data_IF_382580711153
#
_entry.id   IF_382580711153
#
_cell.length_a   1.000
_cell.length_b   1.000
_cell.length_c   1.000
_cell.angle_alpha   90.00
_cell.angle_beta   90.00
_cell.angle_gamma   90.00
#
_symmetry.space_group_name_H-M   'P 1'
#
loop_
_entity.id
_entity.type
_entity.pdbx_description
1 polymer ?
#
# COMPACT_ATOMS: atom_id res chain seq x y z
N UNK A 1 6.61 26.26 -16.60
CA UNK A 1 5.67 26.41 -17.60
C UNK A 1 4.77 27.49 -16.97
N UNK A 2 4.76 28.59 -17.50
CA UNK A 2 3.91 29.82 -16.91
C UNK A 2 4.03 29.61 -15.13
N UNK A 3 2.97 29.41 -14.40
CA UNK A 3 3.03 29.42 -13.12
C UNK A 3 2.78 27.37 -12.52
N UNK A 4 3.50 26.52 -13.60
CA UNK A 4 3.21 25.29 -12.75
C UNK A 4 4.88 24.99 -13.43
N UNK A 5 5.39 23.58 -12.05
CA UNK A 5 6.81 22.93 -12.48
C UNK A 5 6.65 21.73 -11.98
N UNK A 6 7.97 20.42 -12.26
CA UNK A 6 7.37 19.85 -12.39
C UNK A 6 8.95 19.26 -12.14
N UNK A 7 9.31 18.11 -11.35
CA UNK A 7 10.50 17.02 -11.25
C UNK A 7 10.08 15.91 -11.84
N UNK A 8 10.48 15.51 -12.21
CA UNK A 8 10.31 13.13 -12.74
C UNK A 8 11.88 12.79 -12.03
N UNK A 9 12.00 11.66 -12.19
CA UNK A 9 13.16 10.97 -12.10
C UNK A 9 12.18 9.23 -12.28
N UNK A 10 13.24 8.99 -13.05
CA UNK A 10 13.82 7.35 -13.20
C UNK A 10 14.06 6.27 -12.76
N UNK A 11 14.05 5.17 -12.67
CA UNK A 11 14.78 4.07 -11.57
C UNK A 11 15.03 3.28 -12.95
N UNK A 12 16.34 2.54 -12.58
CA UNK A 12 17.10 1.74 -13.44
C UNK A 12 16.00 0.70 -13.62
N UNK A 13 14.70 -0.01 -12.41
CA UNK A 13 14.10 -0.83 -12.94
C UNK A 13 12.68 -0.73 -13.45
N UNK A 14 12.54 0.76 -14.24
CA UNK A 14 11.32 1.21 -15.05
C UNK A 14 10.64 2.00 -13.90
N UNK A 15 10.85 1.65 -12.88
CA UNK A 15 9.90 2.60 -11.58
C UNK A 15 10.10 4.01 -12.02
N UNK A 16 8.61 5.27 -12.05
CA UNK A 16 9.11 6.50 -12.30
C UNK A 16 7.93 6.80 -11.15
N UNK A 17 8.36 8.46 -10.93
CA UNK A 17 7.32 9.77 -10.49
C UNK A 17 7.84 10.40 -11.11
N UNK A 18 6.86 11.30 -10.69
CA UNK A 18 6.70 13.09 -11.28
C UNK A 18 6.07 13.50 -9.92
N UNK A 19 6.64 14.78 -9.65
CA UNK A 19 5.89 15.62 -8.77
C UNK A 19 5.27 16.77 -9.66
N UNK A 20 4.18 17.34 -9.05
CA UNK A 20 3.91 18.51 -10.31
C UNK A 20 3.28 19.43 -9.58
N UNK A 21 3.65 20.70 -9.71
CA UNK A 21 3.28 21.80 -8.60
C UNK A 21 2.46 22.71 -9.02
N UNK A 22 1.87 23.40 -8.97
CA UNK A 22 1.21 24.36 -9.50
C UNK A 22 0.72 25.94 -8.55
N UNK A 23 1.17 26.88 -8.61
CA UNK A 23 0.70 28.42 -8.20
C UNK A 23 -0.32 29.07 -8.37
N UNK A 24 -0.95 29.22 -7.88
CA UNK A 24 -2.70 30.32 -8.44
C UNK A 24 -2.14 31.42 -7.38
N UNK A 25 -2.99 32.72 -7.73
CA UNK A 25 -2.79 33.22 -6.54
C UNK A 25 -1.83 34.11 -6.90
N UNK A 26 -0.72 34.44 -7.34
CA UNK A 26 0.28 35.25 -7.58
C UNK A 26 1.00 34.57 -9.23
N UNK A 27 1.34 35.70 -9.73
CA UNK A 27 2.67 35.97 -10.48
C UNK A 27 4.12 35.27 -10.09
N UNK A 28 4.65 34.46 -10.60
CA UNK A 28 5.65 33.35 -9.96
C UNK A 28 6.62 33.03 -10.67
N UNK A 29 8.27 33.23 -10.78
CA UNK A 29 8.99 33.00 -11.62
C UNK A 29 10.10 31.56 -11.05
N UNK A 30 9.43 30.55 -11.87
CA UNK A 30 10.14 28.85 -11.37
C UNK A 30 11.06 28.69 -12.02
N UNK A 31 11.69 28.50 -11.01
CA UNK A 31 13.09 27.33 -11.55
C UNK A 31 13.65 25.91 -10.96
N UNK A 32 13.52 25.24 -11.89
CA UNK A 32 14.19 23.75 -11.57
C UNK A 32 15.63 23.18 -11.04
N UNK A 33 16.91 23.15 -10.86
CA UNK A 33 17.79 22.82 -10.62
C UNK A 33 17.85 21.32 -9.69
N UNK A 34 18.25 20.26 -10.58
CA UNK A 34 18.44 19.07 -10.20
C UNK A 34 16.93 18.24 -9.95
N UNK A 35 17.13 18.32 -8.11
CA UNK A 35 15.91 17.54 -7.21
C UNK A 35 15.31 18.74 -6.80
N UNK A 36 15.81 20.17 -7.11
CA UNK A 36 15.19 21.37 -6.21
C UNK A 36 14.33 22.29 -7.30
N UNK A 37 12.82 22.74 -7.06
CA UNK A 37 12.07 23.63 -7.33
C UNK A 37 11.90 24.89 -6.84
N UNK A 38 12.39 25.59 -6.75
CA UNK A 38 11.97 27.06 -6.29
C UNK A 38 11.26 28.01 -7.24
N UNK A 39 10.20 28.84 -6.56
CA UNK A 39 9.52 29.63 -7.05
C UNK A 39 9.60 31.21 -6.30
N UNK A 40 10.07 32.26 -6.89
CA UNK A 40 9.73 33.21 -6.63
C UNK A 40 8.77 34.10 -6.79
N UNK A 41 7.81 34.63 -5.83
CA UNK A 41 6.32 35.71 -6.14
C UNK A 41 7.42 37.04 -6.41
N UNK A 42 6.79 37.24 -7.70
CA UNK A 42 7.15 38.40 -8.21
C UNK A 42 5.75 39.74 -8.29
N UNK A 43 4.39 39.02 -7.92
CA UNK A 43 3.02 39.80 -7.48
C UNK A 43 2.16 38.85 -7.09
N UNK A 44 1.31 39.40 -6.22
CA UNK A 44 0.12 38.45 -5.83
C UNK A 44 -1.08 39.10 -5.08
N UNK A 45 -1.70 38.49 -4.69
CA UNK A 45 -3.34 38.50 -5.06
C UNK A 45 -2.97 38.63 -2.87
N UNK A 46 -3.53 38.66 -2.09
CA UNK A 46 -3.82 38.74 -0.43
C UNK A 46 -3.61 37.02 -0.21
N UNK A 47 -4.11 35.72 -1.02
CA UNK A 47 -4.08 34.66 -0.96
C UNK A 47 -3.14 33.74 -2.31
N UNK A 48 -2.13 33.27 -1.92
CA UNK A 48 -1.65 32.56 -2.65
C UNK A 48 -1.27 30.92 -2.65
N UNK A 49 -1.68 29.93 -3.38
CA UNK A 49 -2.10 28.47 -3.20
C UNK A 49 -1.24 27.86 -3.76
N UNK A 50 -0.80 26.82 -3.19
CA UNK A 50 0.48 25.70 -3.88
C UNK A 50 -0.11 24.22 -4.05
N UNK A 51 -0.46 23.83 -5.33
CA UNK A 51 -1.48 22.56 -5.28
C UNK A 51 0.25 22.06 -5.45
N UNK A 52 0.19 20.65 -4.71
CA UNK A 52 1.33 19.71 -5.66
C UNK A 52 0.56 18.04 -5.67
N UNK A 53 1.02 17.70 -6.45
CA UNK A 53 0.60 16.12 -6.89
C UNK A 53 2.01 15.15 -7.10
N UNK A 54 1.61 13.52 -6.78
CA UNK A 54 3.06 12.95 -6.89
C UNK A 54 2.12 11.82 -7.79
N UNK A 55 2.66 11.39 -9.10
CA UNK A 55 2.21 10.51 -9.45
C UNK A 55 3.43 9.21 -9.71
N UNK A 56 3.18 8.09 -9.62
CA UNK A 56 4.25 7.00 -9.76
C UNK A 56 3.93 6.18 -10.95
N UNK A 57 4.58 5.42 -11.20
CA UNK A 57 4.67 3.99 -12.54
C UNK A 57 5.59 3.28 -12.67
N UNK A 58 5.09 2.01 -13.14
CA UNK A 58 6.28 1.37 -13.37
C UNK A 58 6.31 1.10 -14.78
N UNK A 59 7.36 1.30 -15.53
CA UNK A 59 7.62 1.16 -17.07
C UNK A 59 6.74 2.51 -18.11
N UNK A 60 6.28 3.26 -16.86
CA UNK A 60 5.50 4.50 -17.73
C UNK A 60 6.13 5.59 -17.67
N UNK A 61 6.19 6.40 -19.07
CA UNK A 61 7.33 7.35 -19.40
C UNK A 61 7.22 8.57 -18.56
N UNK A 62 7.80 9.23 -18.24
CA UNK A 62 8.21 10.39 -17.06
C UNK A 62 7.26 11.75 -17.91
N UNK A 63 7.17 11.47 -18.87
CA UNK A 63 6.08 12.86 -19.46
C UNK A 63 4.89 12.28 -19.18
N UNK A 64 4.15 11.13 -19.34
CA UNK A 64 3.09 10.51 -19.53
C UNK A 64 2.68 11.41 -17.80
N UNK A 65 3.70 10.51 -16.86
CA UNK A 65 2.73 11.14 -15.35
C UNK A 65 3.20 12.40 -14.65
N UNK A 66 3.80 13.36 -15.76
CA UNK A 66 3.60 14.66 -15.35
C UNK A 66 2.14 15.19 -16.12
N UNK A 67 1.91 14.33 -16.80
CA UNK A 67 0.56 14.98 -17.71
C UNK A 67 -0.81 14.27 -17.03
N UNK A 68 -0.74 13.45 -16.24
CA UNK A 68 -1.47 12.57 -15.24
C UNK A 68 -1.87 13.70 -14.15
N UNK A 69 -0.41 13.98 -13.94
CA UNK A 69 -0.02 15.09 -12.56
C UNK A 69 -0.66 16.58 -12.77
N UNK A 70 -1.15 17.29 -14.17
CA UNK A 70 -1.57 18.13 -14.41
C UNK A 70 -3.11 17.91 -14.72
N UNK A 71 -3.13 16.82 -15.17
CA UNK A 71 -4.89 16.63 -14.89
C UNK A 71 -5.58 16.34 -13.31
N UNK A 72 -5.04 15.62 -13.18
CA UNK A 72 -5.21 16.25 -11.14
C UNK A 72 -5.07 17.18 -10.79
N UNK A 73 -4.27 18.11 -10.82
CA UNK A 73 -4.11 19.74 -10.70
C UNK A 73 -5.47 20.43 -10.94
N UNK A 74 -5.57 20.23 -12.26
CA UNK A 74 -6.76 20.80 -13.42
C UNK A 74 -8.11 20.70 -12.80
N UNK A 75 -8.25 19.14 -12.14
CA UNK A 75 -9.81 18.75 -11.70
C UNK A 75 -10.17 19.49 -9.96
N UNK A 76 -8.60 19.81 -9.13
CA UNK A 76 -8.55 20.61 -7.64
C UNK A 76 -9.19 21.57 -8.76
N UNK A 77 -9.24 22.84 -9.39
CA UNK A 77 -10.00 23.94 -9.91
C UNK A 77 -11.29 23.77 -10.07
N UNK A 78 -11.58 22.86 -10.60
CA UNK A 78 -13.28 22.14 -10.60
C UNK A 78 -14.00 21.33 -10.05
N UNK A 79 -13.12 20.55 -8.65
CA UNK A 79 -13.82 20.23 -7.58
C UNK A 79 -14.32 20.83 -6.59
N UNK A 80 -13.71 22.01 -6.14
CA UNK A 80 -14.08 23.34 -5.04
C UNK A 80 -12.94 22.97 -4.06
N UNK A 81 -14.29 23.04 -2.99
CA UNK A 81 -13.16 23.38 -1.49
C UNK A 81 -12.13 22.40 -1.08
N UNK A 82 -10.99 21.59 -1.31
CA UNK A 82 -10.64 20.21 -1.07
C UNK A 82 -10.21 20.20 0.56
N UNK A 83 -10.58 21.64 1.70
CA UNK A 83 -10.72 21.20 3.04
C UNK A 83 -11.61 20.60 3.22
N UNK A 84 -12.87 20.94 2.97
CA UNK A 84 -14.09 20.66 2.49
C UNK A 84 -14.35 19.15 2.67
N UNK A 85 -13.79 19.19 1.03
CA UNK A 85 -13.77 17.75 1.02
C UNK A 85 -13.45 16.50 1.99
N UNK A 86 -11.27 17.05 2.27
CA UNK A 86 -11.02 16.56 3.34
C UNK A 86 -11.71 15.93 4.78
N UNK A 87 -12.37 17.17 5.05
CA UNK A 87 -12.65 17.12 6.40
C UNK A 87 -14.14 16.40 6.33
N UNK A 88 -14.56 16.38 5.03
CA UNK A 88 -16.36 15.43 5.21
C UNK A 88 -15.67 14.32 4.88
N UNK A 89 -14.62 13.27 4.32
CA UNK A 89 -14.17 12.22 4.31
C UNK A 89 -13.78 11.70 5.86
N UNK A 90 -12.94 12.51 6.18
CA UNK A 90 -13.06 12.22 7.93
C UNK A 90 -13.85 12.67 8.90
N UNK A 91 -15.13 12.92 8.58
CA UNK A 91 -16.47 13.34 9.05
C UNK A 91 -17.15 11.85 9.42
N UNK A 92 -17.50 11.48 7.54
CA UNK A 92 -17.83 10.35 7.03
C UNK A 92 -16.97 9.26 7.87
N UNK A 93 -15.94 8.94 7.84
CA UNK A 93 -15.28 7.97 8.09
C UNK A 93 -15.20 7.70 9.58
N UNK A 94 -15.59 8.34 10.49
CA UNK A 94 -15.53 8.64 12.02
C UNK A 94 -17.03 8.00 12.41
N UNK A 95 -17.91 8.60 11.75
CA UNK A 95 -19.41 8.40 12.12
C UNK A 95 -19.80 6.90 11.44
N UNK A 96 -19.04 6.13 11.32
CA UNK A 96 -18.92 4.63 10.84
C UNK A 96 -18.89 4.18 12.08
N UNK A 97 -18.07 4.26 12.78
CA UNK A 97 -18.18 3.97 14.61
C UNK A 97 -17.19 4.63 15.43
N UNK A 98 -16.69 4.87 16.32
CA UNK A 98 -16.06 5.47 17.43
C UNK A 98 -16.10 4.54 18.91
N UNK A 99 -15.05 4.82 19.52
CA UNK A 99 -15.13 4.47 21.03
C UNK A 99 -15.09 5.03 22.01
N UNK A 100 -15.36 4.94 23.27
CA UNK A 100 -15.54 5.29 24.63
C UNK A 100 -14.29 4.63 25.89
N UNK A 101 -13.45 5.17 25.89
CA UNK A 101 -12.63 4.47 27.54
C UNK A 101 -13.01 5.29 28.53
N UNK A 102 -13.00 4.67 29.71
CA UNK A 102 -12.21 5.87 30.91
C UNK A 102 -11.00 5.89 30.75
N UNK A 103 -10.14 5.34 30.25
CA UNK A 103 -8.86 5.15 30.27
C UNK A 103 -8.29 5.38 28.62
N UNK A 104 -7.87 7.67 28.70
CA UNK A 104 -7.77 7.93 27.71
C UNK A 104 -6.52 7.95 26.87
N UNK A 105 -5.91 7.20 27.30
CA UNK A 105 -4.34 7.00 26.99
C UNK A 105 -4.61 5.46 26.22
N UNK A 106 -5.42 4.82 26.42
CA UNK A 106 -5.53 3.98 25.29
C UNK A 106 -6.74 4.06 24.51
N UNK A 107 -7.81 4.67 24.59
CA UNK A 107 -8.55 5.51 23.41
C UNK A 107 -7.88 5.94 22.81
N UNK A 108 -6.96 6.95 23.00
CA UNK A 108 -6.23 8.05 21.91
C UNK A 108 -4.95 6.93 21.19
N UNK A 109 -4.77 5.93 21.87
CA UNK A 109 -3.71 4.87 21.35
C UNK A 109 -4.76 4.02 19.73
N UNK A 110 -6.14 3.70 20.52
CA UNK A 110 -6.86 3.12 19.11
C UNK A 110 -7.49 4.20 18.07
N UNK A 111 -7.88 5.24 18.53
CA UNK A 111 -7.92 6.42 17.26
C UNK A 111 -6.77 6.76 16.41
N UNK A 112 -5.63 6.85 16.99
CA UNK A 112 -4.13 6.91 16.38
C UNK A 112 -3.61 6.19 15.03
N UNK A 113 -4.12 4.70 16.10
CA UNK A 113 -3.82 3.21 14.76
C UNK A 113 -4.92 3.24 13.52
N UNK A 114 -6.29 3.30 13.74
CA UNK A 114 -6.98 3.62 13.11
C UNK A 114 -6.99 4.78 12.17
N UNK A 115 -6.33 5.92 12.66
CA UNK A 115 -6.19 7.54 11.78
C UNK A 115 -5.05 6.72 11.13
N UNK A 116 -3.99 6.06 11.20
CA UNK A 116 -3.02 5.75 11.01
C UNK A 116 -2.97 4.60 9.64
N UNK A 117 -3.74 3.61 9.59
CA UNK A 117 -4.02 2.03 8.75
C UNK A 117 -5.16 3.51 7.60
N UNK A 118 -6.19 4.16 7.83
CA UNK A 118 -6.33 5.14 7.12
C UNK A 118 -6.12 6.20 6.28
N UNK A 119 -4.85 6.72 6.77
CA UNK A 119 -3.68 7.47 6.00
C UNK A 119 -3.53 6.90 5.11
N UNK A 120 -3.34 5.57 5.14
CA UNK A 120 -1.67 4.75 4.43
C UNK A 120 -2.85 3.51 4.11
N UNK A 121 -3.68 3.37 3.91
CA UNK A 121 -4.42 1.44 3.26
C UNK A 121 -5.84 2.02 2.94
N UNK A 122 -6.13 3.44 2.03
CA UNK A 122 -7.57 3.11 1.18
C UNK A 122 -7.59 2.66 0.12
N UNK A 123 -8.80 2.26 -0.24
CA UNK A 123 -9.21 1.29 -1.36
C UNK A 123 -8.62 2.14 -2.50
N UNK A 124 -7.99 1.18 -3.95
CA UNK A 124 -7.13 1.47 -5.24
C UNK A 124 -5.83 2.37 -5.04
N UNK A 125 -5.28 2.53 -3.49
CA UNK A 125 -4.27 2.93 -3.15
C UNK A 125 -3.03 1.52 -2.94
N UNK A 126 -2.04 1.88 -2.69
CA UNK A 126 -0.99 0.76 -2.23
C UNK A 126 -0.95 0.07 -0.83
N UNK A 127 -0.91 -1.05 -0.71
CA UNK A 127 -0.74 -1.54 0.70
C UNK A 127 0.67 -0.91 1.25
N UNK A 128 0.09 -0.65 3.04
CA UNK A 128 1.54 -0.19 3.13
C UNK A 128 2.73 -1.15 3.97
N UNK A 129 3.88 -0.82 3.68
CA UNK A 129 4.64 -2.02 4.04
C UNK A 129 5.36 -1.60 5.32
N UNK A 130 6.44 -1.93 5.75
CA UNK A 130 6.63 -2.54 7.49
C UNK A 130 6.51 -0.85 7.91
N UNK A 131 7.36 0.50 7.60
CA UNK A 131 7.11 1.53 7.34
C UNK A 131 6.26 2.58 7.24
N UNK A 132 4.93 2.04 6.93
CA UNK A 132 3.99 2.43 5.94
C UNK A 132 4.08 3.20 5.08
N UNK A 133 3.64 4.67 4.34
CA UNK A 133 4.61 5.10 3.76
C UNK A 133 5.08 6.47 4.21
N UNK A 134 5.39 6.77 5.60
CA UNK A 134 6.31 7.68 5.95
C UNK A 134 7.82 6.91 6.23
N UNK A 135 8.40 6.67 4.95
CA UNK A 135 9.97 6.95 5.51
C UNK A 135 10.46 8.14 4.40
N UNK A 136 11.88 8.92 5.27
CA UNK A 136 12.50 9.53 4.99
C UNK A 136 13.98 9.40 4.32
N UNK A 137 14.70 7.65 4.25
CA UNK A 137 15.41 7.05 3.96
C UNK A 137 15.64 6.65 2.81
N UNK A 138 16.67 6.83 2.01
CA UNK A 138 16.93 6.01 0.50
C UNK A 138 16.48 4.60 0.63
N UNK A 139 17.75 3.99 1.59
CA UNK A 139 17.03 2.47 1.86
C UNK A 139 16.89 2.30 2.94
N UNK A 140 14.88 2.45 3.43
CA UNK A 140 14.41 2.28 4.78
C UNK A 140 15.09 0.79 5.31
N UNK A 141 15.11 0.55 6.78
CA UNK A 141 15.21 -0.88 7.76
C UNK A 141 14.46 -1.42 6.87
N UNK A 142 14.83 -2.89 6.12
CA UNK A 142 14.37 -4.13 5.65
C UNK A 142 13.90 -3.65 4.30
N UNK A 143 14.21 -2.63 3.97
CA UNK A 143 14.04 -2.02 2.77
C UNK A 143 12.29 -1.63 2.55
N UNK A 144 11.70 -1.27 3.80
CA UNK A 144 10.58 -1.34 3.85
C UNK A 144 9.29 -2.20 3.61
N UNK A 145 9.50 -3.16 3.20
CA UNK A 145 9.39 -4.45 2.56
C UNK A 145 8.04 -4.48 3.22
N UNK A 146 7.14 -5.84 3.13
CA UNK A 146 6.28 -6.75 3.38
C UNK A 146 7.08 -7.88 3.96
N UNK A 147 7.23 -7.42 4.91
CA UNK A 147 7.23 -8.41 6.36
C UNK A 147 6.20 -9.79 7.11
N UNK A 148 5.66 -10.47 6.92
CA UNK A 148 4.95 -11.37 6.70
C UNK A 148 4.63 -12.64 8.17
N UNK A 149 5.87 -12.21 8.89
CA UNK A 149 5.89 -13.24 10.13
C UNK A 149 5.16 -12.78 11.25
N UNK A 150 4.74 -11.34 10.78
CA UNK A 150 3.81 -10.57 12.14
C UNK A 150 3.49 -9.43 11.33
N UNK A 151 4.63 -8.77 10.68
CA UNK A 151 4.37 -7.26 10.31
C UNK A 151 3.16 -6.69 9.61
N UNK A 152 3.20 -7.52 8.50
CA UNK A 152 2.33 -6.95 7.71
C UNK A 152 0.76 -7.16 8.60
N UNK A 153 1.08 -8.21 8.95
CA UNK A 153 -0.61 -8.97 9.70
C UNK A 153 -0.93 -7.79 10.99
N UNK A 154 -0.08 -6.95 11.55
CA UNK A 154 -0.55 -6.65 12.63
C UNK A 154 -0.91 -5.19 12.15
N UNK A 155 -0.80 -4.59 11.20
CA UNK A 155 -0.84 -3.49 10.55
C UNK A 155 -2.35 -3.69 9.64
N UNK A 156 -2.45 -4.81 9.64
CA UNK A 156 -4.50 -4.81 9.24
C UNK A 156 -5.25 -5.70 10.56
N UNK A 157 -4.89 -6.15 11.17
CA UNK A 157 -6.09 -6.32 12.43
C UNK A 157 -7.16 -5.35 12.92
N UNK A 158 -6.70 -4.39 13.10
CA UNK A 158 -7.90 -3.30 13.41
C UNK A 158 -9.03 -3.28 12.40
N UNK A 159 -8.76 -3.59 10.80
CA UNK A 159 -9.66 -3.48 10.13
C UNK A 159 -10.72 -4.13 10.58
N UNK A 160 -10.54 -5.45 10.75
CA UNK A 160 -11.49 -6.07 11.25
C UNK A 160 -12.54 -6.15 12.60
N UNK A 161 -12.27 -5.64 13.36
CA UNK A 161 -12.76 -5.18 14.74
C UNK A 161 -13.21 -3.49 14.64
N UNK A 162 -13.18 -2.83 13.75
CA UNK A 162 -13.20 -1.17 14.10
C UNK A 162 -14.03 -0.56 13.03
N UNK A 163 -14.90 -1.56 12.43
CA UNK A 163 -15.73 -1.50 11.27
C UNK A 163 -15.15 -0.51 10.12
N UNK A 164 -14.51 -1.07 9.53
CA UNK A 164 -13.22 -0.50 8.60
C UNK A 164 -12.60 -1.46 7.73
N UNK A 165 -13.58 -2.26 7.14
CA UNK A 165 -13.04 -3.54 6.06
C UNK A 165 -12.54 -2.77 5.42
N UNK A 166 -13.05 -2.01 4.48
CA UNK A 166 -12.55 -1.47 3.43
C UNK A 166 -11.07 -1.01 3.57
N UNK A 167 -10.02 -0.49 4.70
CA UNK A 167 -9.13 -0.67 4.44
C UNK A 167 -8.34 -1.69 4.52
N UNK A 168 -8.70 -3.35 4.21
CA UNK A 168 -8.11 -3.66 3.82
C UNK A 168 -7.83 -4.22 2.54
N UNK A 169 -8.97 -3.42 1.30
CA UNK A 169 -9.05 -3.73 0.03
C UNK A 169 -7.17 -3.72 -0.45
N UNK A 170 -5.98 -3.18 0.08
CA UNK A 170 -4.67 -3.14 -0.79
C UNK A 170 -4.57 -4.08 -0.39
N UNK A 171 -4.57 -4.93 0.82
CA UNK A 171 -3.78 -6.43 0.98
C UNK A 171 -4.06 -7.15 0.15
N UNK A 172 -5.30 -7.26 -0.20
CA UNK A 172 -5.94 -8.24 -0.87
C UNK A 172 -5.79 -8.34 -2.50
N UNK A 173 -5.65 -6.86 -3.16
CA UNK A 173 -5.29 -6.44 -3.99
C UNK A 173 -4.17 -6.86 -4.20
N UNK A 174 -3.09 -6.50 -3.49
CA UNK A 174 -1.45 -6.66 -3.63
C UNK A 174 -1.45 -8.16 -3.71
N UNK A 175 -2.06 -8.99 -2.54
CA UNK A 175 -1.20 -10.12 -3.17
C UNK A 175 -2.25 -11.01 -3.77
N UNK A 176 -3.36 -11.08 -4.40
CA UNK A 176 -3.51 -11.59 -5.71
C UNK A 176 -3.60 -11.18 -6.80
N UNK A 177 -2.58 -9.70 -6.89
CA UNK A 177 -2.13 -9.24 -8.18
C UNK A 177 -0.37 -10.02 -8.40
N UNK A 178 -0.58 -10.64 -7.09
CA UNK A 178 1.53 -11.44 -7.38
C UNK A 178 0.87 -12.96 -7.39
N UNK A 179 -0.15 -13.51 -6.90
CA UNK A 179 -0.20 -14.71 -6.89
C UNK A 179 0.48 -15.70 -8.19
N UNK A 180 0.32 -15.39 -9.56
CA UNK A 180 0.73 -15.96 -10.36
C UNK A 180 2.43 -16.19 -10.24
N UNK A 181 3.22 -14.71 -9.93
CA UNK A 181 4.28 -14.53 -9.82
C UNK A 181 5.05 -15.67 -8.62
N UNK A 182 4.42 -15.75 -7.71
CA UNK A 182 4.35 -16.30 -6.32
C UNK A 182 4.31 -17.48 -6.85
N UNK A 183 3.31 -18.26 -7.16
CA UNK A 183 3.76 -19.27 -8.27
C UNK A 183 4.70 -20.16 -8.91
N UNK A 184 4.73 -18.90 -9.80
CA UNK A 184 6.01 -19.37 -10.81
C UNK A 184 7.30 -19.04 -10.35
N UNK A 185 7.52 -18.21 -9.38
CA UNK A 185 8.94 -18.21 -8.22
C UNK A 185 9.24 -19.72 -7.48
N UNK A 186 7.69 -20.10 -6.91
CA UNK A 186 7.57 -21.29 -5.89
C UNK A 186 8.10 -22.45 -7.02
N UNK A 187 7.44 -22.59 -7.76
CA UNK A 187 7.95 -23.93 -9.15
C UNK A 187 9.01 -23.92 -9.42
N UNK A 188 10.11 -22.77 -9.45
CA UNK A 188 11.36 -23.16 -10.03
C UNK A 188 12.50 -23.47 -8.87
N UNK A 189 11.46 -23.67 -7.60
CA UNK A 189 12.01 -24.60 -6.68
C UNK A 189 12.09 -25.76 -6.71
N UNK A 190 11.67 -25.98 -7.86
CA UNK A 190 10.90 -27.63 -7.60
C UNK A 190 9.15 -27.94 -6.49
N UNK A 191 8.19 -27.12 -6.28
CA UNK A 191 7.91 -27.16 -4.99
C UNK A 191 6.59 -26.46 -6.17
N UNK A 192 4.73 -27.09 -5.54
CA UNK A 192 4.03 -26.96 -6.29
C UNK A 192 3.60 -25.73 -5.21
N UNK A 193 2.24 -24.60 -5.65
CA UNK A 193 1.64 -23.69 -5.01
C UNK A 193 2.13 -22.37 -5.23
N UNK A 194 1.70 -21.58 -4.05
CA UNK A 194 2.30 -20.31 -3.64
C UNK A 194 2.79 -20.43 -2.52
N UNK A 195 4.11 -20.12 -2.42
CA UNK A 195 5.20 -19.75 -1.52
C UNK A 195 5.18 -18.52 -1.05
N UNK A 196 4.71 -17.78 -0.41
CA UNK A 196 5.27 -16.24 -0.26
C UNK A 196 6.43 -16.43 0.78
N UNK A 197 7.24 -15.35 0.19
CA UNK A 197 8.06 -15.10 0.91
C UNK A 197 7.96 -14.66 2.46
N UNK A 198 8.73 -14.34 3.66
CA UNK A 198 8.41 -14.25 4.46
C UNK A 198 8.95 -12.40 4.96
N UNK A 199 9.82 -12.22 3.89
CA UNK A 199 10.28 -10.30 2.95
C UNK A 199 10.77 -10.14 2.19
N UNK A 200 9.20 -9.86 1.14
CA UNK A 200 8.85 -9.55 -0.24
C UNK A 200 8.63 -7.75 -0.42
N UNK A 201 9.06 -7.74 -2.22
CA UNK A 201 8.15 -6.07 -3.05
C UNK A 201 7.01 -6.82 -2.87
N UNK A 202 6.51 -5.82 -3.45
CA UNK A 202 4.88 -5.46 -3.92
C UNK A 202 4.45 -6.73 -4.81
N UNK A 203 5.82 -6.86 -5.68
CA UNK A 203 5.59 -7.95 -7.11
C UNK A 203 5.62 -9.18 -6.18
N UNK A 204 5.86 -9.54 -5.39
CA UNK A 204 6.43 -10.99 -4.41
C UNK A 204 7.41 -11.21 -4.23
N UNK A 205 8.51 -11.06 -4.90
CA UNK A 205 10.16 -10.83 -5.02
C UNK A 205 10.42 -10.83 -3.71
N UNK A 206 11.22 -12.23 -3.20
CA UNK A 206 11.85 -12.55 -1.77
C UNK A 206 13.11 -11.14 -1.36
N UNK A 207 13.14 -10.49 -0.50
CA UNK A 207 13.87 -9.65 -0.53
C UNK A 207 15.39 -9.98 0.27
N UNK A 208 15.32 -11.99 0.43
CA UNK A 208 16.33 -12.77 0.71
C UNK A 208 16.51 -13.93 0.02
N UNK A 209 16.91 -14.02 -1.21
CA UNK A 209 16.46 -14.82 -1.73
C UNK A 209 18.04 -15.97 -1.45
N UNK A 210 17.39 -17.37 -1.44
CA UNK A 210 18.31 -18.31 -0.86
C UNK A 210 18.95 -18.34 0.41
N UNK A 211 18.55 -17.01 1.38
CA UNK A 211 18.64 -17.19 2.83
C UNK A 211 17.53 -18.12 3.60
N UNK A 212 18.40 -18.99 4.58
CA UNK A 212 17.57 -20.25 5.16
C UNK A 212 16.99 -19.34 6.40
N UNK A 213 17.29 -18.53 6.90
CA UNK A 213 16.69 -17.67 7.87
C UNK A 213 15.41 -16.96 7.34
N UNK A 214 15.42 -16.32 6.50
CA UNK A 214 15.20 -15.13 5.76
C UNK A 214 14.18 -15.96 4.30
N UNK A 215 14.27 -16.63 3.71
CA UNK A 215 13.27 -17.09 2.65
C UNK A 215 13.06 -18.27 3.10
N UNK A 216 12.90 -19.39 3.82
CA UNK A 216 12.09 -20.49 4.16
C UNK A 216 11.39 -20.08 5.65
N UNK A 217 9.88 -19.62 5.51
CA UNK A 217 9.10 -19.47 6.49
C UNK A 217 7.87 -19.85 5.72
N UNK A 218 7.45 -21.15 6.14
CA UNK A 218 6.20 -21.82 5.62
C UNK A 218 4.94 -21.02 5.74
N UNK A 219 4.91 -20.35 7.13
CA UNK A 219 3.56 -20.18 7.32
C UNK A 219 3.20 -18.55 6.89
N UNK A 220 3.70 -17.79 5.83
CA UNK A 220 3.18 -17.00 5.13
C UNK A 220 1.94 -17.25 4.19
N UNK A 221 1.95 -18.45 3.86
CA UNK A 221 0.46 -18.06 2.80
C UNK A 221 -0.42 -18.70 3.80
N UNK A 222 -0.31 -19.78 4.55
CA UNK A 222 -1.56 -19.70 5.71
C UNK A 222 -2.39 -18.45 6.43
N UNK A 223 -1.24 -17.53 7.05
CA UNK A 223 -1.31 -16.33 7.79
C UNK A 223 -2.02 -15.23 6.95
N UNK A 224 -1.35 -15.09 5.78
CA UNK A 224 -2.26 -14.04 4.09
C UNK A 224 -3.85 -14.98 3.91
N UNK A 225 -4.12 -16.00 4.02
CA UNK A 225 -4.93 -16.90 3.86
C UNK A 225 -6.23 -16.57 4.90
N UNK A 226 -5.50 -16.49 6.24
CA UNK A 226 -6.42 -16.05 7.14
C UNK A 226 -7.24 -13.87 7.25
N UNK A 227 -6.10 -13.42 6.71
CA UNK A 227 -6.68 -12.20 6.27
C UNK A 227 -7.93 -12.06 5.13
N UNK A 228 -7.80 -13.09 4.19
CA UNK A 228 -9.09 -13.55 3.56
C UNK A 228 -10.47 -13.84 3.91
N UNK A 229 -9.54 -14.97 4.55
CA UNK A 229 -10.95 -15.63 5.34
C UNK A 229 -11.73 -14.64 6.52
N UNK A 230 -11.11 -13.57 7.35
CA UNK A 230 -11.45 -12.68 8.15
C UNK A 230 -12.34 -11.97 7.20
N UNK A 231 -11.90 -11.07 6.26
CA UNK A 231 -12.79 -10.16 5.27
C UNK A 231 -14.49 -10.97 5.33
N UNK A 232 -14.37 -12.67 4.64
CA UNK A 232 -15.21 -12.97 4.32
C UNK A 232 -16.54 -13.28 5.26
N UNK A 233 -15.44 -14.02 6.86
CA UNK A 233 -16.49 -14.14 7.62
C UNK A 233 -17.31 -12.75 8.13
N UNK A 234 -16.33 -11.60 8.26
CA UNK A 234 -17.13 -10.24 8.41
C UNK A 234 -17.89 -9.94 7.78
N UNK A 235 -18.15 -10.38 6.12
CA UNK A 235 -19.10 -8.89 4.82
C UNK A 235 -19.97 -10.47 5.17
N UNK A 236 -19.41 -11.54 4.79
CA UNK A 236 -19.93 -12.71 3.97
C UNK A 236 -20.53 -12.95 2.67
N UNK A 237 -19.85 -11.64 1.87
CA UNK A 237 -19.30 -11.88 0.74
C UNK A 237 -18.54 -12.67 -0.36
N UNK A 238 -19.81 -13.53 -1.22
CA UNK A 238 -19.66 -14.90 -1.81
C UNK A 238 -18.49 -14.58 -2.44
N UNK A 239 -19.00 -13.63 -3.61
CA UNK A 239 -18.15 -12.92 -4.58
C UNK A 239 -16.49 -12.85 -4.37
N UNK A 240 -15.88 -11.82 -3.06
CA UNK A 240 -14.85 -12.14 -2.32
C UNK A 240 -14.13 -12.92 -2.76
N UNK A 241 -15.35 -14.17 -1.81
CA UNK A 241 -14.75 -15.10 -1.72
C UNK A 241 -14.32 -16.37 -2.74
N UNK A 242 -15.06 -16.00 -4.05
CA UNK A 242 -14.98 -16.80 -5.12
C UNK A 242 -13.36 -15.98 -6.01
N UNK A 243 -13.46 -14.72 -5.86
CA UNK A 243 -12.48 -14.07 -6.27
C UNK A 243 -10.24 -14.91 -5.48
N UNK A 244 -10.32 -14.64 -4.21
CA UNK A 244 -9.39 -14.87 -3.39
C UNK A 244 -9.39 -16.47 -3.39
N UNK A 245 -10.41 -17.34 -3.50
CA UNK A 245 -10.44 -18.74 -3.85
C UNK A 245 -9.04 -18.99 -4.40
N UNK A 246 -8.59 -18.95 -5.19
CA UNK A 246 -7.02 -19.43 -5.74
C UNK A 246 -6.05 -19.16 -4.84
N UNK A 247 -6.11 -18.00 -3.70
CA UNK A 247 -5.06 -18.07 -2.86
C UNK A 247 -5.15 -19.21 -1.87
N UNK A 248 -6.52 -19.42 -1.25
CA UNK A 248 -6.22 -20.53 -0.75
C UNK A 248 -5.55 -21.94 -1.23
N UNK A 249 -6.41 -22.07 -2.65
CA UNK A 249 -5.34 -23.38 -3.18
C UNK A 249 -4.55 -23.57 -3.37
N UNK A 250 -4.17 -22.34 -3.75
CA UNK A 250 -2.13 -22.42 -4.42
C UNK A 250 -1.38 -22.46 -2.67
N UNK A 251 -1.78 -21.72 -1.46
CA UNK A 251 -1.37 -21.89 -0.49
C UNK A 251 -1.19 -23.19 0.35
N UNK A 252 -2.59 -23.75 -0.33
CA UNK A 252 -2.64 -25.17 0.86
C UNK A 252 -1.74 -26.31 -0.28
N UNK A 253 -1.92 -26.44 -1.28
CA UNK A 253 -1.23 -26.97 -2.35
C UNK A 253 0.42 -27.08 -2.39
N UNK A 254 1.06 -26.01 -1.58
CA UNK A 254 2.50 -25.60 -1.65
C UNK A 254 2.52 -26.32 -0.54
N UNK A 255 1.49 -26.05 0.95
CA UNK A 255 1.70 -26.42 2.48
C UNK A 255 1.80 -27.86 2.52
N UNK A 256 1.04 -28.52 2.18
CA UNK A 256 1.07 -30.12 1.30
C UNK A 256 2.25 -31.01 1.01
N UNK A 257 2.51 -30.20 0.24
CA UNK A 257 4.07 -30.21 -0.03
C UNK A 257 5.36 -30.58 0.25
N UNK A 258 4.74 -29.29 1.43
CA UNK A 258 6.02 -29.21 2.46
C UNK A 258 5.99 -30.21 3.45
N UNK A 259 5.17 -30.21 3.90
CA UNK A 259 4.67 -30.80 5.37
C UNK A 259 4.99 -32.05 4.56
N UNK A 260 4.81 -32.63 3.57
CA UNK A 260 4.73 -34.16 2.96
C UNK A 260 3.84 -35.29 3.52
N UNK A 261 4.33 -36.61 3.00
CA UNK A 261 3.16 -37.63 3.57
C UNK A 261 3.27 -37.40 5.64
N UNK A 262 1.97 -37.96 6.05
CA UNK A 262 2.36 -38.48 7.27
C UNK A 262 3.03 -39.45 7.88
N UNK A 263 3.79 -39.31 9.27
CA UNK A 263 4.33 -40.65 9.81
C UNK A 263 3.24 -41.67 9.97
N UNK A 264 4.14 -42.84 10.00
CA UNK A 264 3.19 -43.96 10.69
C UNK A 264 2.25 -43.84 11.71
N UNK A 265 2.40 -43.09 11.93
CA UNK A 265 1.54 -42.43 13.40
C UNK A 265 0.60 -41.71 13.22
N UNK A 266 0.32 -40.82 11.86
CA UNK A 266 -0.63 -40.22 11.78
C UNK A 266 -0.13 -38.48 11.54
N UNK A 267 1.19 -38.37 12.19
CA UNK A 267 1.71 -37.17 12.11
C UNK A 267 2.70 -36.38 10.99
N UNK A 268 1.87 -35.14 10.72
CA UNK A 268 3.09 -34.35 9.51
C UNK A 268 3.95 -33.91 10.06
N UNK A 269 5.24 -33.61 9.54
CA UNK A 269 6.33 -32.86 10.06
C UNK A 269 6.33 -31.36 9.18
#
# INVERSE_FOLDING_TARGET
DGNSAWMTQVFPDGFAYAVVLEISGASVKMACEGAEVSALLEGGGETVRCHLTIQTGQGVAAEDLVAQGRRQLAKIEESGDLDATHTQWWADFWRQGWISLPDKTVENLWYTEIYKVASCSRPGGQAPGQLGHWSGYPDPPWRGDYHTNINVQQNFWPVYTANRLELGAPLYEMYLGMLDQVVEETSRSGMPGARYPRGHGKNGVSNSPGSLNGGMWPGSGPWICAHFWWHFEMTRDEAFLRECYPIFTECLAFFLAYVGEPDSTGRYN
#
